data_IF_010720621604
#
_entry.id   IF_010720621604
#
_cell.length_a   1.000
_cell.length_b   1.000
_cell.length_c   1.000
_cell.angle_alpha   90.00
_cell.angle_beta   90.00
_cell.angle_gamma   90.00
#
_symmetry.space_group_name_H-M   'P 1'
#
loop_
_entity.id
_entity.type
_entity.pdbx_description
1 polymer ?
#
# COMPACT_ATOMS: atom_id res chain seq x y z
N UNK A 1 37.02 -10.52 9.87
CA UNK A 1 36.66 -11.77 9.49
C UNK A 1 36.53 -11.83 8.24
N UNK A 2 37.46 -12.60 7.41
CA UNK A 2 37.23 -12.79 5.94
C UNK A 2 36.16 -13.38 5.32
N UNK A 3 35.29 -12.77 4.55
CA UNK A 3 33.87 -13.04 4.19
C UNK A 3 34.77 -14.50 2.64
N UNK A 4 33.98 -15.27 2.66
CA UNK A 4 34.07 -16.33 1.24
C UNK A 4 33.12 -16.27 0.39
N UNK A 5 34.30 -15.52 -0.86
CA UNK A 5 33.33 -14.68 -2.38
C UNK A 5 32.60 -16.00 -2.45
N UNK A 6 31.44 -15.52 -2.87
CA UNK A 6 30.14 -16.51 -3.31
C UNK A 6 30.11 -16.20 -5.24
N UNK A 7 30.73 -14.96 -5.17
CA UNK A 7 30.38 -14.82 -6.67
C UNK A 7 31.85 -14.09 -6.65
N UNK A 8 32.78 -14.70 -8.08
CA UNK A 8 33.80 -14.10 -8.33
C UNK A 8 34.02 -12.57 -8.75
N UNK A 9 32.93 -12.23 -9.51
CA UNK A 9 32.95 -10.73 -9.87
C UNK A 9 31.43 -10.42 -9.55
N UNK A 10 31.73 -8.81 -8.80
CA UNK A 10 30.72 -7.93 -8.17
C UNK A 10 30.64 -6.97 -8.49
N UNK A 11 30.00 -6.03 -8.40
CA UNK A 11 29.81 -4.60 -8.68
C UNK A 11 28.72 -3.71 -7.81
N UNK A 12 29.23 -2.72 -6.76
CA UNK A 12 28.81 -2.28 -6.14
C UNK A 12 28.32 -1.06 -6.58
N UNK A 13 27.24 -0.08 -6.52
CA UNK A 13 26.60 0.99 -7.19
C UNK A 13 26.48 2.07 -6.14
N UNK A 14 27.01 3.10 -5.69
CA UNK A 14 26.26 4.03 -4.71
C UNK A 14 26.02 5.20 -5.77
N UNK A 15 24.76 5.33 -5.52
CA UNK A 15 23.79 6.32 -6.73
C UNK A 15 23.35 7.79 -5.80
N UNK A 16 23.69 8.62 -6.57
CA UNK A 16 23.16 9.60 -5.93
C UNK A 16 22.46 10.79 -7.35
N UNK A 17 22.02 12.20 -7.09
CA UNK A 17 21.43 12.71 -7.66
C UNK A 17 22.43 13.02 -9.32
N UNK A 18 23.66 13.47 -8.49
CA UNK A 18 24.34 13.72 -9.91
C UNK A 18 25.21 12.92 -10.13
N UNK A 19 25.62 11.55 -9.50
CA UNK A 19 26.77 11.21 -10.21
C UNK A 19 26.43 9.70 -9.13
N UNK A 20 27.16 8.82 -9.71
CA UNK A 20 27.24 7.12 -9.47
C UNK A 20 28.66 6.94 -9.61
N UNK A 21 29.36 6.34 -8.09
CA UNK A 21 30.61 5.43 -7.86
C UNK A 21 30.14 4.28 -8.17
N UNK A 22 30.56 3.62 -8.71
CA UNK A 22 30.66 2.30 -9.21
C UNK A 22 32.47 1.92 -8.61
N UNK A 23 32.27 0.20 -7.74
CA UNK A 23 33.51 -0.38 -7.32
C UNK A 23 33.22 -1.55 -7.81
N UNK A 24 34.13 -2.32 -9.00
CA UNK A 24 33.89 -3.55 -9.22
C UNK A 24 35.19 -4.60 -8.35
N UNK A 25 34.99 -5.87 -8.02
CA UNK A 25 35.40 -6.91 -7.33
C UNK A 25 35.73 -7.73 -8.03
N UNK A 26 37.04 -8.38 -8.81
CA UNK A 26 36.99 -9.46 -9.65
C UNK A 26 38.46 -10.50 -9.39
N UNK A 27 38.04 -11.42 -9.00
CA UNK A 27 38.65 -12.43 -9.17
C UNK A 27 39.04 -13.16 -10.07
N UNK A 28 40.55 -13.22 -11.03
CA UNK A 28 41.05 -13.55 -11.74
C UNK A 28 41.37 -15.27 -11.43
N UNK A 29 41.72 -15.85 -12.58
CA UNK A 29 41.29 -17.42 -12.44
C UNK A 29 42.89 -18.18 -11.54
N UNK A 30 43.92 -17.12 -11.00
CA UNK A 30 44.86 -16.77 -10.26
C UNK A 30 44.23 -17.07 -8.79
N UNK A 31 43.02 -16.57 -8.85
CA UNK A 31 42.75 -16.03 -7.60
C UNK A 31 43.12 -14.73 -6.60
N UNK A 32 43.48 -13.66 -7.49
CA UNK A 32 43.93 -12.54 -7.21
C UNK A 32 42.61 -11.51 -7.41
N UNK A 33 42.60 -10.78 -6.06
CA UNK A 33 41.47 -9.69 -6.34
C UNK A 33 41.86 -8.75 -6.56
N UNK A 34 41.52 -8.17 -7.85
CA UNK A 34 41.40 -6.85 -8.71
C UNK A 34 40.21 -5.85 -8.19
N UNK A 35 40.67 -4.76 -7.30
CA UNK A 35 39.37 -3.55 -7.44
C UNK A 35 39.10 -2.40 -7.84
N UNK A 36 38.37 -2.48 -9.02
CA UNK A 36 38.61 -0.77 -9.66
C UNK A 36 37.34 0.09 -9.16
N UNK A 37 37.90 1.28 -9.14
CA UNK A 37 36.28 2.44 -9.00
C UNK A 37 36.75 3.26 -10.09
N UNK A 38 35.34 3.66 -10.53
CA UNK A 38 34.88 4.42 -11.56
C UNK A 38 33.73 5.37 -11.06
N UNK A 39 33.95 6.58 -11.50
CA UNK A 39 32.85 7.28 -11.49
C UNK A 39 31.90 7.59 -12.69
N UNK A 40 31.05 7.78 -12.88
CA UNK A 40 30.01 7.94 -13.47
C UNK A 40 28.84 9.34 -13.72
N UNK A 41 28.47 10.12 -14.14
CA UNK A 41 27.17 11.36 -14.28
C UNK A 41 26.03 10.14 -14.26
N UNK A 42 24.94 11.43 -13.71
CA UNK A 42 23.27 10.41 -13.81
C UNK A 42 23.16 11.20 -15.42
N UNK A 43 23.36 11.29 -15.79
CA UNK A 43 22.29 11.63 -17.48
C UNK A 43 22.39 10.28 -18.43
N UNK A 44 21.41 10.42 -19.16
CA UNK A 44 21.65 8.90 -20.54
C UNK A 44 22.70 8.46 -20.89
N UNK A 45 23.60 9.46 -21.43
CA UNK A 45 24.91 8.54 -22.08
C UNK A 45 25.83 8.24 -20.80
N UNK A 46 25.60 8.86 -19.70
CA UNK A 46 26.84 7.70 -18.29
C UNK A 46 26.14 6.86 -17.83
N UNK A 47 24.87 6.77 -17.42
CA UNK A 47 24.47 5.59 -17.58
C UNK A 47 24.74 4.50 -18.62
N UNK A 48 24.49 4.86 -20.18
CA UNK A 48 25.13 4.03 -20.77
C UNK A 48 26.23 3.58 -20.92
N UNK A 49 27.23 4.09 -20.60
CA UNK A 49 28.61 3.93 -20.09
C UNK A 49 28.85 3.47 -18.99
N UNK A 50 28.12 3.92 -17.73
CA UNK A 50 28.11 2.51 -16.41
C UNK A 50 27.70 1.23 -17.29
N UNK A 51 26.78 1.10 -18.04
CA UNK A 51 26.00 -0.35 -18.03
C UNK A 51 27.09 -0.75 -18.86
N UNK A 52 27.92 -0.26 -20.22
CA UNK A 52 28.37 -0.56 -20.74
C UNK A 52 29.77 -1.44 -20.14
N UNK A 53 30.25 -0.29 -19.08
CA UNK A 53 31.51 -0.93 -18.76
C UNK A 53 31.41 -1.96 -17.15
N UNK A 54 30.07 -2.20 -16.84
CA UNK A 54 29.67 -3.49 -16.29
C UNK A 54 29.64 -4.78 -16.99
N UNK A 55 28.68 -4.55 -18.42
CA UNK A 55 29.13 -5.29 -18.95
C UNK A 55 30.57 -5.74 -19.52
N UNK A 56 31.24 -5.33 -19.83
CA UNK A 56 32.62 -5.51 -20.09
C UNK A 56 33.36 -6.41 -19.27
N UNK A 57 33.05 -6.81 -17.52
CA UNK A 57 33.55 -7.04 -16.70
C UNK A 57 32.75 -8.67 -16.66
N UNK A 58 31.06 -8.69 -16.86
CA UNK A 58 30.68 -9.86 -16.90
C UNK A 58 30.32 -10.21 -15.73
N UNK A 59 29.93 -9.19 -14.73
CA UNK A 59 29.71 -9.75 -13.10
C UNK A 59 28.18 -10.38 -12.80
N UNK A 60 28.59 -11.51 -11.82
CA UNK A 60 26.91 -12.26 -11.45
C UNK A 60 26.20 -11.87 -11.27
N UNK A 61 26.39 -10.35 -10.08
CA UNK A 61 25.71 -9.47 -9.73
C UNK A 61 26.23 -7.75 -9.55
N UNK A 62 25.37 -6.92 -9.82
CA UNK A 62 25.45 -5.81 -8.95
C UNK A 62 24.83 -5.11 -8.44
N UNK A 63 25.07 -4.39 -7.36
CA UNK A 63 24.08 -3.75 -6.68
C UNK A 63 24.29 -2.57 -5.88
N UNK A 64 22.97 -2.26 -5.85
CA UNK A 64 22.83 -0.44 -5.36
C UNK A 64 22.07 -0.54 -4.11
N UNK A 65 21.86 0.53 -3.33
CA UNK A 65 21.03 1.14 -2.29
C UNK A 65 19.78 1.41 -2.52
N UNK A 66 18.67 1.42 -2.34
CA UNK A 66 17.23 1.88 -2.70
C UNK A 66 17.25 3.54 -1.95
N UNK A 67 18.32 3.96 -1.87
CA UNK A 67 18.12 5.37 -1.39
C UNK A 67 17.10 6.77 -2.58
N UNK A 68 16.34 7.06 -1.94
CA UNK A 68 15.38 7.82 -2.77
C UNK A 68 14.79 6.99 -3.83
N UNK A 69 14.88 7.82 -5.13
CA UNK A 69 14.33 7.67 -6.53
C UNK A 69 15.83 7.61 -7.58
N UNK A 70 16.77 8.15 -7.26
CA UNK A 70 17.95 7.87 -8.20
C UNK A 70 18.05 6.03 -8.92
N UNK A 71 17.97 5.31 -7.47
CA UNK A 71 18.52 3.97 -8.05
C UNK A 71 17.83 3.40 -8.99
N UNK A 72 16.29 3.88 -10.01
CA UNK A 72 15.85 3.32 -10.56
C UNK A 72 16.31 3.69 -12.23
N UNK A 73 17.17 4.91 -12.31
CA UNK A 73 17.56 5.24 -13.80
C UNK A 73 18.40 4.21 -14.35
N UNK A 74 19.94 3.98 -13.35
CA UNK A 74 20.66 3.19 -13.72
C UNK A 74 20.27 1.68 -13.48
N UNK A 75 19.08 1.17 -12.52
CA UNK A 75 18.98 -0.09 -12.71
C UNK A 75 17.85 -0.72 -13.97
N UNK A 76 17.06 0.10 -14.66
CA UNK A 76 16.49 0.04 -15.76
C UNK A 76 17.95 0.28 -17.31
N UNK A 77 19.02 0.81 -16.67
CA UNK A 77 20.00 0.97 -17.99
C UNK A 77 21.08 -0.47 -17.77
N UNK A 78 20.94 -1.44 -16.53
CA UNK A 78 21.87 -2.63 -16.31
C UNK A 78 20.78 -3.70 -16.43
N UNK A 79 19.18 -3.62 -16.25
CA UNK A 79 18.19 -4.16 -17.43
C UNK A 79 18.17 -4.38 -18.36
N UNK A 80 18.32 -3.26 -19.01
CA UNK A 80 18.50 -3.18 -20.65
C UNK A 80 19.27 -4.27 -21.48
N UNK A 81 20.39 -4.57 -20.58
CA UNK A 81 21.81 -5.25 -21.36
C UNK A 81 21.89 -6.75 -20.68
N UNK A 82 20.78 -7.05 -19.67
CA UNK A 82 20.74 -8.26 -19.50
C UNK A 82 21.44 -8.32 -17.87
N UNK A 83 21.79 -7.77 -17.16
CA UNK A 83 22.83 -7.20 -16.29
C UNK A 83 21.88 -7.69 -14.77
N UNK A 84 22.16 -8.74 -14.21
CA UNK A 84 21.48 -9.27 -12.76
C UNK A 84 21.85 -8.04 -11.74
N UNK A 85 20.58 -6.72 -11.55
CA UNK A 85 21.12 -5.77 -10.73
C UNK A 85 19.93 -6.06 -9.72
N UNK A 86 20.39 -5.99 -8.64
CA UNK A 86 19.72 -5.89 -6.82
C UNK A 86 19.71 -4.64 -6.73
N UNK A 87 18.28 -4.19 -6.14
CA UNK A 87 18.40 -2.48 -5.27
C UNK A 87 18.30 -3.73 -3.87
N UNK A 88 19.16 -3.25 -2.91
CA UNK A 88 19.12 -3.71 -1.56
C UNK A 88 18.08 -2.13 -0.57
N UNK A 89 18.00 -2.80 0.80
CA UNK A 89 17.51 -1.90 1.83
C UNK A 89 18.33 -1.10 2.59
N UNK A 90 18.81 0.18 2.57
CA UNK A 90 19.72 0.65 3.20
C UNK A 90 20.23 0.23 4.87
N UNK A 91 18.69 -0.35 5.13
CA UNK A 91 18.97 -0.81 6.73
C UNK A 91 19.51 -2.09 6.69
N UNK A 92 19.05 -3.05 5.20
CA UNK A 92 20.06 -4.00 5.80
C UNK A 92 21.87 -4.04 5.60
N UNK A 93 21.64 -3.18 4.66
CA UNK A 93 23.37 -2.74 4.74
C UNK A 93 23.76 -2.32 5.98
N UNK A 94 23.28 -1.22 6.77
CA UNK A 94 23.87 -0.84 8.01
C UNK A 94 23.98 -1.95 9.04
N UNK A 95 22.86 -3.17 9.11
CA UNK A 95 23.01 -3.96 10.03
C UNK A 95 23.96 -5.05 10.11
N UNK A 96 24.63 -5.07 8.47
CA UNK A 96 25.74 -6.40 8.33
C UNK A 96 26.66 -6.01 9.28
N UNK A 97 27.66 -6.71 10.64
CA UNK A 97 28.59 -6.24 10.84
C UNK A 97 29.67 -6.39 10.34
N UNK A 98 30.62 -5.35 10.03
CA UNK A 98 31.61 -4.60 9.24
C UNK A 98 32.26 -3.41 9.66
N UNK A 99 33.18 -3.34 9.21
CA UNK A 99 33.77 -2.19 9.73
C UNK A 99 33.45 -1.08 8.29
N UNK A 100 33.10 -0.56 8.69
CA UNK A 100 32.34 0.90 7.39
C UNK A 100 33.66 2.09 7.91
N UNK A 101 34.77 1.32 6.99
CA UNK A 101 36.09 2.37 6.79
C UNK A 101 35.31 3.57 5.51
N UNK A 102 36.18 4.84 5.36
CA UNK A 102 35.43 5.74 4.55
C UNK A 102 35.69 5.28 2.78
N UNK A 103 35.99 4.39 2.86
CA UNK A 103 36.44 3.53 1.21
C UNK A 103 34.48 2.97 0.77
N UNK A 104 34.44 3.68 -0.08
CA UNK A 104 33.29 4.50 -1.01
C UNK A 104 32.54 3.11 -0.76
N UNK A 105 30.57 3.94 0.19
CA UNK A 105 29.80 2.99 0.31
C UNK A 105 29.55 2.06 -0.85
N UNK A 106 30.01 2.64 -2.29
CA UNK A 106 30.12 1.18 -3.22
C UNK A 106 30.99 -0.03 -3.13
N UNK A 107 31.83 0.21 -2.44
CA UNK A 107 32.81 -1.08 -2.28
C UNK A 107 32.40 -2.22 -1.50
N UNK A 108 32.12 -1.36 0.02
CA UNK A 108 31.06 -2.42 0.76
C UNK A 108 29.93 -2.77 0.35
N UNK A 109 29.33 -2.74 -0.59
CA UNK A 109 27.86 -2.97 -1.40
C UNK A 109 28.55 -4.17 -2.23
N UNK A 110 29.69 -3.72 -3.06
CA UNK A 110 30.53 -5.06 -3.60
C UNK A 110 31.16 -6.19 -2.43
N UNK A 111 31.69 -5.68 -1.54
CA UNK A 111 31.78 -7.05 -0.84
C UNK A 111 30.95 -7.64 -0.59
N UNK A 112 29.34 -6.87 0.60
CA UNK A 112 28.55 -7.76 0.89
C UNK A 112 28.18 -8.39 -0.07
N UNK A 113 27.97 -7.98 -1.49
CA UNK A 113 27.45 -8.69 -3.18
C UNK A 113 28.05 -10.08 -3.36
N UNK A 114 29.39 -9.61 -3.20
CA UNK A 114 30.23 -10.52 -3.56
C UNK A 114 30.29 -11.89 -2.57
N UNK A 115 30.00 -11.15 -1.12
CA UNK A 115 29.76 -12.42 -0.18
C UNK A 115 28.31 -13.40 -0.09
N UNK A 116 27.44 -12.72 -0.85
CA UNK A 116 26.01 -13.11 -0.87
C UNK A 116 24.99 -12.77 0.10
N UNK A 117 25.80 -11.95 0.94
CA UNK A 117 24.81 -11.37 2.50
C UNK A 117 24.04 -10.60 1.62
N UNK A 118 23.47 -9.74 0.63
CA UNK A 118 22.53 -8.59 0.04
C UNK A 118 21.43 -9.65 -0.52
N UNK A 119 19.91 -9.21 0.39
CA UNK A 119 18.68 -9.88 -0.49
C UNK A 119 18.08 -8.68 -1.26
N UNK A 120 18.22 -8.69 -2.32
CA UNK A 120 17.33 -7.80 -3.61
C UNK A 120 15.84 -7.44 -2.59
N UNK A 121 15.93 -6.63 -3.10
CA UNK A 121 14.10 -5.67 -2.83
C UNK A 121 13.15 -6.76 -3.93
N UNK A 122 12.17 -6.64 -4.20
CA UNK A 122 11.29 -7.53 -5.44
C UNK A 122 10.99 -5.69 -5.98
N UNK A 123 11.39 -5.89 -7.20
CA UNK A 123 11.28 -5.03 -8.15
C UNK A 123 10.10 -5.86 -9.74
N UNK A 124 9.06 -4.90 -10.04
CA UNK A 124 7.83 -5.55 -11.10
C UNK A 124 8.53 -5.19 -12.22
N UNK A 125 8.10 -6.16 -13.00
CA UNK A 125 8.52 -6.08 -14.35
C UNK A 125 8.27 -4.47 -15.14
N UNK A 126 8.98 -4.09 -15.98
CA UNK A 126 9.01 -2.59 -16.18
C UNK A 126 7.66 -2.16 -16.68
N UNK A 127 6.70 -2.84 -17.65
CA UNK A 127 5.57 -2.37 -17.60
C UNK A 127 4.73 -2.12 -16.62
N UNK A 128 4.77 -2.79 -15.42
CA UNK A 128 4.02 -2.99 -14.18
C UNK A 128 5.05 -1.97 -13.45
N UNK A 129 6.33 -1.82 -13.55
CA UNK A 129 6.75 -0.49 -12.81
C UNK A 129 6.27 0.59 -13.15
N UNK A 130 6.36 1.22 -14.40
CA UNK A 130 5.40 2.62 -15.11
C UNK A 130 4.14 2.46 -14.80
N UNK A 131 2.96 1.79 -14.29
CA UNK A 131 1.67 1.56 -14.11
C UNK A 131 2.02 1.64 -12.60
N UNK A 132 2.80 1.11 -12.13
CA UNK A 132 3.58 1.87 -10.04
C UNK A 132 3.10 2.89 -10.25
N UNK A 133 3.62 4.00 -11.11
CA UNK A 133 3.82 5.68 -10.74
C UNK A 133 2.14 5.98 -10.85
N UNK A 134 1.42 5.75 -12.11
CA UNK A 134 0.27 6.08 -11.97
C UNK A 134 -1.14 5.97 -10.94
N UNK A 135 -0.63 4.53 -10.57
CA UNK A 135 -1.39 4.00 -9.78
C UNK A 135 -0.77 4.99 -8.02
N UNK A 136 -0.07 5.10 -8.10
CA UNK A 136 0.76 6.32 -7.08
C UNK A 136 0.42 7.55 -6.90
N UNK A 137 0.28 7.96 -7.75
CA UNK A 137 -0.19 9.15 -8.07
C UNK A 137 -1.59 9.50 -7.79
N UNK A 138 -2.40 8.51 -8.88
CA UNK A 138 -3.97 8.40 -8.49
C UNK A 138 -4.56 7.90 -7.18
N UNK A 139 -3.61 7.14 -6.02
CA UNK A 139 -3.48 6.91 -4.82
C UNK A 139 -3.24 8.85 -4.04
N UNK A 140 -2.19 9.35 -4.38
CA UNK A 140 -2.12 11.09 -3.97
C UNK A 140 -3.36 12.02 -4.21
N UNK A 141 -3.99 12.03 -5.15
CA UNK A 141 -5.16 12.50 -5.93
C UNK A 141 -6.74 11.72 -4.90
N UNK A 142 -6.50 10.85 -4.54
CA UNK A 142 -8.15 10.49 -3.80
C UNK A 142 -7.72 11.06 -2.36
N UNK A 143 -6.36 11.14 -1.79
CA UNK A 143 -6.27 11.87 -0.57
C UNK A 143 -6.94 13.47 -0.68
N UNK A 144 -6.24 13.78 -1.83
CA UNK A 144 -6.22 15.22 -1.81
C UNK A 144 -8.01 15.57 -2.60
N UNK A 145 -9.01 14.68 -2.51
CA UNK A 145 -10.27 14.65 -2.96
C UNK A 145 -11.12 14.39 -1.33
N UNK A 146 -10.33 13.56 -0.56
CA UNK A 146 -11.18 13.50 0.65
C UNK A 146 -10.52 14.06 1.25
N UNK A 147 -9.51 15.52 1.50
CA UNK A 147 -9.28 16.41 2.09
C UNK A 147 -10.02 17.62 2.01
N UNK A 148 -10.14 17.78 0.28
CA UNK A 148 -11.09 18.85 -0.13
C UNK A 148 -13.14 18.80 0.58
N UNK A 149 -12.98 17.37 -0.02
CA UNK A 149 -14.59 16.69 0.74
C UNK A 149 -14.68 17.32 2.48
N UNK A 150 -13.77 16.94 2.90
CA UNK A 150 -13.77 17.41 4.11
C UNK A 150 -13.54 18.98 4.97
N UNK A 151 -12.95 19.84 3.94
CA UNK A 151 -13.00 21.47 4.26
C UNK A 151 -14.19 21.82 3.62
N UNK A 152 -15.35 21.68 2.64
CA UNK A 152 -16.20 21.54 2.09
C UNK A 152 -17.21 21.83 3.35
N UNK A 153 -17.11 20.55 4.30
CA UNK A 153 -17.90 20.18 4.97
C UNK A 153 -17.99 21.05 6.58
N UNK A 154 -16.82 21.27 6.28
CA UNK A 154 -16.21 22.20 7.27
C UNK A 154 -16.86 23.65 7.24
N UNK A 155 -16.77 24.43 6.05
CA UNK A 155 -17.17 25.62 5.30
C UNK A 155 -18.58 25.42 5.88
N UNK A 156 -18.99 24.65 5.20
CA UNK A 156 -20.63 24.81 5.39
C UNK A 156 -21.46 24.26 7.14
N UNK A 157 -20.24 23.76 8.10
CA UNK A 157 -20.64 23.45 9.34
C UNK A 157 -20.47 24.67 9.81
N UNK A 158 -19.57 26.23 9.97
CA UNK A 158 -18.73 27.04 9.71
C UNK A 158 -20.05 28.11 9.36
N UNK A 159 -20.62 28.31 8.59
CA UNK A 159 -21.89 28.75 8.25
C UNK A 159 -23.06 28.10 8.64
N UNK A 160 -22.90 27.29 9.89
CA UNK A 160 -24.25 26.80 10.61
C UNK A 160 -25.09 26.06 9.49
N UNK A 161 -24.81 25.52 8.61
CA UNK A 161 -25.45 24.43 7.27
C UNK A 161 -24.75 23.25 8.47
N UNK A 162 -25.38 22.32 8.46
CA UNK A 162 -25.74 20.84 9.13
C UNK A 162 -26.69 19.70 8.18
N UNK A 163 -26.07 20.10 7.11
CA UNK A 163 -26.97 19.04 6.28
C UNK A 163 -26.21 17.70 6.10
N UNK A 164 -24.90 17.39 6.45
CA UNK A 164 -24.48 16.20 6.65
C UNK A 164 -25.09 15.66 8.35
N UNK A 165 -26.08 15.91 8.46
CA UNK A 165 -26.53 15.15 9.93
C UNK A 165 -27.49 14.38 9.11
N UNK A 166 -28.61 14.88 8.31
CA UNK A 166 -29.71 14.40 8.02
C UNK A 166 -29.45 13.40 6.27
N UNK A 167 -27.88 13.73 5.47
CA UNK A 167 -27.55 13.16 4.76
C UNK A 167 -26.83 11.97 4.65
N UNK A 168 -26.62 10.90 4.31
CA UNK A 168 -25.44 10.13 4.12
C UNK A 168 -24.27 10.46 3.28
N UNK A 169 -24.49 10.88 2.63
CA UNK A 169 -23.42 11.25 1.95
C UNK A 169 -23.80 12.52 1.14
N UNK A 170 -22.77 13.78 1.65
CA UNK A 170 -22.65 15.01 1.09
C UNK A 170 -22.50 15.27 -0.25
N UNK A 171 -21.68 14.59 -1.08
CA UNK A 171 -20.98 14.34 -1.93
C UNK A 171 -22.15 13.96 -3.33
N UNK A 172 -23.15 12.70 -2.56
CA UNK A 172 -24.29 12.29 -3.34
C UNK A 172 -24.70 13.21 -4.12
N UNK A 173 -25.49 12.68 -5.32
CA UNK A 173 -26.27 13.51 -6.04
C UNK A 173 -26.84 14.82 -5.49
N UNK A 174 -28.19 14.28 -4.73
CA UNK A 174 -29.11 15.47 -4.58
C UNK A 174 -28.47 16.37 -3.50
N UNK A 175 -27.17 15.72 -2.37
CA UNK A 175 -26.56 16.94 -1.59
C UNK A 175 -25.80 17.54 -2.61
N UNK A 176 -25.38 17.74 -3.35
CA UNK A 176 -24.23 18.08 -4.11
C UNK A 176 -25.68 19.34 -4.89
N UNK A 177 -26.34 18.84 -5.58
CA UNK A 177 -27.00 19.53 -6.31
C UNK A 177 -27.74 20.99 -4.84
N UNK A 178 -28.17 20.64 -3.90
CA UNK A 178 -28.56 21.24 -2.91
C UNK A 178 -27.21 22.38 -2.36
N UNK A 179 -26.48 21.90 -2.33
CA UNK A 179 -24.69 22.60 -2.03
C UNK A 179 -24.54 23.67 -3.06
N UNK A 180 -24.36 23.42 -4.27
CA UNK A 180 -25.15 24.25 -5.21
C UNK A 180 -26.19 25.13 -5.20
N UNK A 181 -27.20 24.83 -4.79
CA UNK A 181 -28.39 25.98 -4.80
C UNK A 181 -27.74 26.95 -3.07
N UNK A 182 -27.45 26.55 -2.29
CA UNK A 182 -27.17 27.23 -1.54
C UNK A 182 -26.04 28.40 -1.69
N UNK A 183 -24.83 27.72 -2.45
CA UNK A 183 -23.80 28.87 -3.18
C UNK A 183 -24.42 30.02 -3.74
N UNK A 184 -25.16 29.29 -4.79
CA UNK A 184 -26.35 30.44 -5.19
C UNK A 184 -26.90 31.29 -4.80
N UNK A 185 -27.03 31.10 -3.36
CA UNK A 185 -27.78 31.90 -2.53
C UNK A 185 -29.56 31.72 -2.46
N UNK A 186 -29.55 30.41 -3.21
CA UNK A 186 -30.88 30.12 -2.85
C UNK A 186 -31.62 29.50 -1.17
N UNK A 187 -33.07 30.29 -1.14
CA UNK A 187 -33.28 29.85 0.04
C UNK A 187 -33.85 28.50 0.78
N UNK A 188 -33.52 28.24 1.64
CA UNK A 188 -34.12 27.02 2.17
C UNK A 188 -35.00 26.00 1.79
N UNK A 189 -36.06 26.91 1.78
CA UNK A 189 -37.13 26.47 1.13
C UNK A 189 -36.94 25.81 -0.40
N UNK A 190 -36.10 26.57 -1.16
CA UNK A 190 -35.72 26.39 -3.00
C UNK A 190 -34.93 25.12 -3.01
N UNK A 191 -33.80 25.21 -2.02
CA UNK A 191 -33.02 24.48 -1.72
C UNK A 191 -33.66 22.50 -1.25
N UNK A 192 -34.27 22.75 -0.65
CA UNK A 192 -35.05 21.44 -0.12
C UNK A 192 -35.79 20.78 -1.04
N UNK A 193 -36.34 21.59 -2.18
CA UNK A 193 -36.91 21.29 -3.76
C UNK A 193 -36.24 20.14 -4.22
N UNK A 194 -34.76 20.40 -4.36
CA UNK A 194 -34.24 19.46 -5.11
C UNK A 194 -33.45 18.58 -3.89
N UNK A 195 -34.23 17.70 -2.79
CA UNK A 195 -33.67 16.97 -2.03
C UNK A 195 -34.77 15.73 -2.62
N UNK A 196 -33.92 14.55 -2.63
CA UNK A 196 -34.50 13.31 -3.12
C UNK A 196 -35.41 12.93 -2.61
N UNK A 197 -36.07 12.37 -2.39
CA UNK A 197 -37.49 11.29 -2.27
C UNK A 197 -37.04 10.13 -1.26
N UNK A 198 -35.61 9.73 -1.67
CA UNK A 198 -35.24 8.45 -1.08
C UNK A 198 -34.27 8.62 0.01
N UNK A 199 -34.06 10.09 0.49
CA UNK A 199 -33.69 10.97 1.38
C UNK A 199 -34.61 10.11 2.87
N UNK A 200 -34.07 9.18 4.07
CA UNK A 200 -34.86 8.67 5.16
C UNK A 200 -35.07 9.88 6.13
N UNK A 201 -34.33 11.07 6.36
CA UNK A 201 -34.54 12.29 7.02
C UNK A 201 -36.24 12.99 6.92
N UNK A 202 -37.06 13.20 7.79
CA UNK A 202 -38.22 14.32 7.88
C UNK A 202 -37.55 15.60 6.49
N UNK A 203 -38.38 15.82 5.87
CA UNK A 203 -38.34 16.94 5.12
C UNK A 203 -38.24 18.15 5.81
N UNK A 204 -38.85 18.39 6.81
CA UNK A 204 -38.64 19.69 8.41
C UNK A 204 -37.06 19.54 8.69
N UNK A 205 -36.73 18.77 9.19
CA UNK A 205 -35.47 18.54 9.68
C UNK A 205 -34.14 18.34 8.55
N UNK A 206 -34.57 18.06 6.98
CA UNK A 206 -33.75 18.56 6.11
C UNK A 206 -34.03 19.70 5.79
N UNK A 207 -34.98 20.88 6.03
CA UNK A 207 -35.19 22.31 5.84
C UNK A 207 -34.35 22.70 7.48
N UNK A 208 -34.59 22.63 8.55
CA UNK A 208 -33.88 23.08 9.26
C UNK A 208 -32.19 22.73 9.22
N UNK A 209 -31.68 22.02 8.49
CA UNK A 209 -30.23 21.18 8.64
C UNK A 209 -29.58 22.42 7.32
N UNK A 210 -30.59 23.20 6.88
CA UNK A 210 -30.43 23.68 5.49
C UNK A 210 -30.28 25.11 6.60
N UNK A 211 -30.83 25.53 7.60
CA UNK A 211 -30.99 27.01 7.78
C UNK A 211 -29.64 27.62 8.36
N UNK A 212 -28.89 28.12 8.35
CA UNK A 212 -27.53 28.92 8.14
C UNK A 212 -27.56 30.12 7.66
N UNK A 213 -26.09 31.03 8.29
CA UNK A 213 -25.62 32.25 7.56
C UNK A 213 -24.56 32.00 6.73
N UNK A 214 -24.27 31.72 5.46
CA UNK A 214 -23.91 31.87 4.67
C UNK A 214 -23.45 32.96 4.15
N UNK A 215 -22.51 33.92 4.20
CA UNK A 215 -22.23 35.20 4.15
C UNK A 215 -21.73 34.58 2.81
N UNK A 216 -21.11 35.86 1.80
CA UNK A 216 -20.44 36.15 0.48
C UNK A 216 -19.02 34.77 0.54
N UNK A 217 -18.13 35.34 1.94
CA UNK A 217 -16.87 34.70 1.18
C UNK A 217 -17.21 32.99 1.63
N UNK A 218 -17.91 32.73 2.58
CA UNK A 218 -18.42 31.49 2.83
C UNK A 218 -18.96 30.56 0.89
N UNK A 219 -19.71 31.39 0.44
CA UNK A 219 -20.38 30.68 -0.83
C UNK A 219 -19.04 30.98 -1.87
N UNK A 220 -17.92 31.65 -1.82
CA UNK A 220 -17.28 32.02 -2.59
C UNK A 220 -16.05 30.71 -2.50
N UNK A 221 -15.55 30.34 -0.67
CA UNK A 221 -15.14 29.65 -0.98
C UNK A 221 -15.43 27.94 -1.22
N UNK A 222 -17.12 28.03 -0.86
CA UNK A 222 -17.80 26.58 -1.37
C UNK A 222 -17.91 26.33 -2.48
N UNK A 223 -17.99 27.61 -3.74
CA UNK A 223 -17.71 27.16 -4.88
C UNK A 223 -16.50 26.89 -5.25
N UNK A 224 -15.50 27.29 -5.01
CA UNK A 224 -14.04 26.99 -5.14
C UNK A 224 -13.66 25.83 -4.91
N UNK A 225 -14.12 25.19 -3.41
CA UNK A 225 -13.67 24.13 -2.80
C UNK A 225 -14.81 23.05 -4.16
N UNK A 226 -16.13 23.14 -4.37
CA UNK A 226 -16.90 22.23 -5.25
C UNK A 226 -16.06 22.09 -6.49
N UNK A 227 -16.05 23.21 -7.32
CA UNK A 227 -14.85 22.92 -8.51
C UNK A 227 -13.49 22.18 -8.49
N UNK A 228 -12.83 22.64 -7.33
CA UNK A 228 -11.74 21.40 -7.42
C UNK A 228 -12.15 20.41 -6.59
N UNK A 229 -13.14 19.95 -6.30
CA UNK A 229 -13.87 18.09 -6.26
C UNK A 229 -13.89 18.03 -7.31
N UNK A 230 -14.36 18.64 -8.02
CA UNK A 230 -15.00 18.00 -9.61
C UNK A 230 -13.63 17.72 -10.54
N UNK A 231 -12.83 18.70 -10.55
CA UNK A 231 -11.49 18.88 -11.18
C UNK A 231 -10.72 17.27 -10.78
N UNK A 232 -10.62 17.16 -9.04
CA UNK A 232 -10.29 16.27 -8.81
C UNK A 232 -10.73 14.65 -9.18
N UNK A 233 -11.84 14.84 -9.14
CA UNK A 233 -13.12 13.53 -9.74
C UNK A 233 -12.71 12.92 -11.00
N UNK A 234 -12.34 13.89 -11.82
CA UNK A 234 -12.35 14.05 -13.34
C UNK A 234 -10.89 13.30 -13.18
N UNK A 235 -9.89 13.88 -12.51
CA UNK A 235 -8.71 13.54 -13.05
C UNK A 235 -8.45 12.12 -12.69
N UNK A 236 -9.11 11.50 -11.26
CA UNK A 236 -8.98 10.23 -10.27
C UNK A 236 -9.87 9.47 -11.62
N UNK A 237 -10.54 9.49 -12.65
CA UNK A 237 -11.31 8.74 -13.59
C UNK A 237 -10.21 8.41 -14.69
N UNK A 238 -9.64 9.76 -15.22
CA UNK A 238 -8.52 9.48 -16.07
C UNK A 238 -7.61 8.55 -15.99
N UNK A 239 -7.06 8.87 -14.89
CA UNK A 239 -6.09 7.96 -14.11
C UNK A 239 -6.72 6.18 -13.66
N UNK A 240 -7.47 6.25 -13.47
CA UNK A 240 -8.32 4.76 -13.69
C UNK A 240 -8.24 3.78 -14.93
N UNK A 241 -8.87 4.87 -15.73
CA UNK A 241 -9.02 4.48 -17.44
C UNK A 241 -7.73 4.02 -17.54
N UNK A 242 -6.26 4.83 -17.75
CA UNK A 242 -5.48 4.50 -17.69
C UNK A 242 -4.37 3.46 -17.27
N UNK A 243 -4.84 3.18 -15.76
CA UNK A 243 -4.23 2.18 -15.12
C UNK A 243 -4.81 0.66 -15.99
N UNK A 244 -6.50 0.85 -16.00
CA UNK A 244 -7.07 -0.36 -16.76
C UNK A 244 -6.43 -0.64 -18.09
N UNK A 245 -6.44 0.27 -18.66
CA UNK A 245 -5.93 0.09 -20.04
C UNK A 245 -4.75 -0.47 -20.05
N UNK A 246 -3.55 -0.19 -18.93
CA UNK A 246 -2.02 -0.72 -19.22
C UNK A 246 -2.21 -2.24 -18.37
N UNK A 247 -3.13 -2.77 -18.18
CA UNK A 247 -3.66 -4.16 -17.62
C UNK A 247 -4.12 -4.65 -18.55
N UNK A 248 -4.81 -4.40 -19.45
CA UNK A 248 -5.60 -5.27 -20.67
C UNK A 248 -5.46 -6.88 -20.83
N UNK A 249 -3.78 -6.78 -20.84
CA UNK A 249 -2.99 -8.69 -20.82
C UNK A 249 -3.19 -9.04 -19.48
N UNK A 250 -3.51 -8.24 -18.70
CA UNK A 250 -3.89 -8.98 -17.24
C UNK A 250 -5.16 -9.34 -16.66
N UNK A 251 -6.49 -8.97 -17.91
CA UNK A 251 -7.88 -9.17 -17.35
C UNK A 251 -8.46 -10.24 -16.91
N UNK A 252 -7.96 -11.16 -16.93
CA UNK A 252 -8.43 -12.54 -16.27
C UNK A 252 -7.95 -12.38 -14.66
N UNK A 253 -6.88 -12.39 -14.74
CA UNK A 253 -5.95 -12.02 -13.33
C UNK A 253 -6.61 -10.55 -12.31
N UNK A 254 -7.30 -9.40 -12.69
CA UNK A 254 -8.10 -8.71 -12.41
C UNK A 254 -9.26 -9.11 -12.19
N UNK A 255 -9.78 -10.28 -12.88
CA UNK A 255 -11.36 -10.31 -12.30
C UNK A 255 -11.21 -11.83 -11.63
N UNK A 256 -10.14 -12.46 -11.38
CA UNK A 256 -9.77 -13.66 -10.83
C UNK A 256 -10.18 -12.64 -9.28
N UNK A 257 -9.29 -11.69 -8.93
CA UNK A 257 -9.18 -10.93 -8.06
C UNK A 257 -10.24 -10.19 -7.46
N UNK A 258 -11.32 -9.45 -8.23
CA UNK A 258 -12.53 -9.15 -7.90
C UNK A 258 -13.52 -10.48 -7.06
N UNK A 259 -12.52 -11.49 -7.22
CA UNK A 259 -14.09 -12.37 -6.59
C UNK A 259 -13.71 -12.56 -5.33
N UNK A 260 -12.82 -11.84 -4.68
CA UNK A 260 -12.49 -11.61 -2.93
C UNK A 260 -13.34 -10.52 -2.34
N UNK A 261 -14.07 -10.90 -1.03
CA UNK A 261 -14.56 -9.69 -1.06
C UNK A 261 -14.25 -9.19 -0.38
N UNK A 262 -14.93 -7.58 -1.15
CA UNK A 262 -14.10 -6.26 -0.41
C UNK A 262 -13.06 -6.08 -1.64
N UNK A 263 -12.66 -6.43 -3.30
CA UNK A 263 -11.52 -6.03 -3.78
C UNK A 263 -12.77 -5.89 -5.32
N UNK A 264 -12.53 -4.34 -5.45
CA UNK A 264 -12.79 -4.29 -6.62
C UNK A 264 -11.94 -3.95 -7.62
N UNK A 265 -12.57 -3.30 -8.64
CA UNK A 265 -11.64 -3.67 -10.21
C UNK A 265 -10.57 -2.87 -9.86
N UNK A 266 -10.74 -1.70 -9.47
CA UNK A 266 -9.62 -0.38 -9.21
C UNK A 266 -8.74 -0.65 -8.41
N UNK A 267 -8.99 -1.53 -6.89
CA UNK A 267 -7.93 -1.98 -5.59
C UNK A 267 -7.28 -3.27 -6.34
N UNK A 268 -7.62 -4.23 -7.45
CA UNK A 268 -7.36 -5.10 -8.08
C UNK A 268 -6.32 -4.33 -8.68
N UNK A 269 -6.57 -3.92 -9.76
CA UNK A 269 -5.40 -3.34 -10.35
C UNK A 269 -4.17 -2.40 -9.89
N UNK A 270 -4.56 -1.78 -8.39
CA UNK A 270 -3.67 -0.75 -7.42
C UNK A 270 -2.64 -2.23 -7.11
N UNK A 271 -3.27 -3.39 -6.93
CA UNK A 271 -2.51 -4.38 -5.88
C UNK A 271 -1.45 -5.09 -6.70
N UNK A 272 -2.32 -5.24 -8.40
CA UNK A 272 -1.60 -6.33 -8.84
C UNK A 272 -0.23 -4.77 -9.46
N UNK A 273 -0.10 -4.12 -9.48
CA UNK A 273 1.53 -2.93 -10.32
C UNK A 273 1.96 -2.89 -9.37
N UNK A 274 1.49 -3.31 -8.09
CA UNK A 274 2.82 -3.51 -6.34
C UNK A 274 3.39 -4.84 -6.33
N UNK A 275 2.14 -5.70 -6.76
CA UNK A 275 3.03 -6.96 -6.35
C UNK A 275 3.33 -7.55 -7.49
N UNK A 276 2.61 -7.71 -8.64
CA UNK A 276 3.48 -8.58 -9.92
C UNK A 276 2.66 -9.39 -10.11
N UNK A 277 2.99 -10.45 -10.97
CA UNK A 277 1.87 -11.29 -11.57
C UNK A 277 2.82 -12.90 -11.00
N UNK A 278 3.89 -12.95 -10.94
CA UNK A 278 4.97 -13.89 -10.30
C UNK A 278 5.38 -14.12 -9.09
N UNK A 279 4.67 -14.81 -8.09
CA UNK A 279 4.61 -14.89 -6.61
C UNK A 279 5.64 -15.72 -6.37
N UNK A 280 6.54 -16.79 -6.78
CA UNK A 280 7.94 -17.30 -6.92
C UNK A 280 9.28 -15.93 -6.57
N UNK A 281 8.48 -15.15 -7.04
CA UNK A 281 9.35 -13.87 -6.35
C UNK A 281 9.70 -13.65 -5.32
N UNK A 282 8.71 -14.02 -4.19
CA UNK A 282 8.54 -13.99 -2.70
C UNK A 282 8.99 -15.08 -2.28
N UNK A 283 8.52 -16.21 -2.85
CA UNK A 283 8.94 -17.66 -2.51
C UNK A 283 7.97 -18.08 -1.65
N UNK A 284 7.58 -17.31 -0.70
CA UNK A 284 5.73 -17.76 0.39
C UNK A 284 5.24 -16.36 0.57
N UNK A 285 3.39 -17.22 1.01
CA UNK A 285 3.01 -15.69 1.44
C UNK A 285 3.63 -15.18 2.72
N UNK A 286 4.31 -15.80 3.75
CA UNK A 286 4.99 -14.94 5.15
C UNK A 286 5.83 -13.87 4.23
N UNK A 287 6.73 -14.42 3.25
CA UNK A 287 7.50 -13.67 2.62
C UNK A 287 7.23 -12.29 2.06
N UNK A 288 6.51 -12.26 1.41
CA UNK A 288 5.43 -11.00 1.08
C UNK A 288 4.53 -10.24 1.67
N UNK A 289 4.22 -11.13 2.87
CA UNK A 289 3.46 -10.12 4.08
C UNK A 289 4.59 -9.39 5.08
N UNK A 290 5.95 -9.93 4.98
CA UNK A 290 7.06 -9.25 5.69
C UNK A 290 7.71 -8.37 4.80
N UNK A 291 7.19 -8.15 3.30
CA UNK A 291 8.13 -7.73 2.31
C UNK A 291 6.78 -5.93 2.66
N UNK A 292 5.25 -6.81 2.72
CA UNK A 292 4.42 -5.55 2.88
C UNK A 292 4.29 -4.58 3.94
N UNK A 293 4.78 -5.43 4.97
CA UNK A 293 4.62 -4.81 6.62
C UNK A 293 4.22 -5.07 7.21
N UNK A 294 2.65 -6.15 7.07
CA UNK A 294 1.46 -6.39 7.50
C UNK A 294 1.95 -7.28 8.71
N UNK A 295 2.88 -8.32 8.99
CA UNK A 295 3.66 -8.85 10.20
C UNK A 295 3.94 -7.87 11.11
N UNK A 296 3.54 -8.75 12.19
CA UNK A 296 4.08 -8.95 13.48
C UNK A 296 5.82 -8.55 13.57
N UNK A 297 6.51 -7.52 14.12
CA UNK A 297 7.62 -7.45 14.21
C UNK A 297 8.60 -8.21 15.56
N UNK A 298 8.92 -9.13 15.34
CA UNK A 298 9.87 -9.69 15.93
C UNK A 298 10.80 -9.28 17.23
N UNK A 299 10.10 -8.49 17.97
CA UNK A 299 11.29 -7.74 18.65
C UNK A 299 11.27 -8.00 20.07
N UNK A 300 12.25 -9.10 20.21
CA UNK A 300 12.27 -10.04 21.40
C UNK A 300 13.30 -10.33 21.65
N UNK A 301 14.09 -10.20 22.41
CA UNK A 301 15.39 -10.30 23.57
C UNK A 301 14.87 -10.91 24.94
N UNK A 302 15.89 -12.22 25.08
CA UNK A 302 15.76 -12.81 26.22
C UNK A 302 14.81 -12.81 26.75
N UNK A 303 13.88 -13.76 25.74
CA UNK A 303 12.48 -14.24 26.28
C UNK A 303 11.62 -13.06 26.54
N UNK A 304 12.11 -11.89 26.45
CA UNK A 304 11.30 -10.33 26.80
C UNK A 304 10.50 -9.74 25.57
N UNK A 305 9.44 -10.18 24.92
CA UNK A 305 8.62 -9.11 23.86
C UNK A 305 8.50 -7.96 23.79
N UNK A 306 9.79 -6.86 23.45
CA UNK A 306 9.60 -5.31 23.62
C UNK A 306 8.65 -4.82 22.53
N UNK A 307 7.77 -5.19 21.52
CA UNK A 307 7.53 -4.82 20.46
C UNK A 307 6.53 -5.96 19.84
N UNK A 308 5.09 -5.34 19.62
CA UNK A 308 4.50 -6.09 18.69
C UNK A 308 4.45 -5.01 17.51
N UNK A 309 4.67 -4.41 17.06
CA UNK A 309 4.19 -3.26 16.21
C UNK A 309 4.55 -3.90 14.86
N UNK A 310 4.08 -3.56 13.46
CA UNK A 310 4.31 -4.13 12.25
C UNK A 310 5.46 -3.33 11.79
N UNK A 311 6.12 -4.63 10.94
CA UNK A 311 7.57 -3.99 10.56
C UNK A 311 7.41 -2.50 9.83
N UNK A 312 7.86 -1.58 8.99
CA UNK A 312 8.26 -0.93 7.97
C UNK A 312 8.21 -1.77 6.61
N UNK A 313 7.18 -1.41 5.51
CA UNK A 313 7.51 -2.06 4.39
C UNK A 313 6.66 -1.68 2.90
N UNK A 314 6.08 -1.93 2.28
CA UNK A 314 5.53 -1.01 1.31
C UNK A 314 4.18 -0.59 1.89
N UNK A 315 3.76 0.52 2.60
CA UNK A 315 2.80 1.74 2.47
C UNK A 315 1.62 1.41 1.73
N UNK A 316 2.02 1.68 0.53
CA UNK A 316 0.85 1.52 -0.15
C UNK A 316 -0.19 0.21 -0.60
N UNK A 317 0.33 -1.13 -0.38
CA UNK A 317 -0.65 -2.26 -0.54
C UNK A 317 -0.86 -2.23 1.00
N UNK A 318 -0.08 -2.10 1.48
CA UNK A 318 -0.60 -2.17 3.46
C UNK A 318 -2.13 -1.39 3.84
N UNK A 319 -2.05 0.36 3.06
CA UNK A 319 -3.24 0.68 2.71
C UNK A 319 -4.46 -0.10 2.52
N UNK A 320 -3.87 -0.41 1.00
CA UNK A 320 -5.00 -1.17 -0.01
C UNK A 320 -5.68 -2.14 0.57
N UNK A 321 -4.90 -2.77 1.40
CA UNK A 321 -5.39 -4.36 2.25
C UNK A 321 -6.02 -3.95 3.23
N UNK A 322 -5.57 -2.86 4.17
CA UNK A 322 -6.66 -2.30 5.15
C UNK A 322 -8.28 -1.92 4.44
N UNK A 323 -8.00 -1.01 3.27
CA UNK A 323 -9.51 -0.82 2.59
C UNK A 323 -10.30 -1.78 1.73
N UNK A 324 -9.53 -2.86 1.52
CA UNK A 324 -10.08 -4.25 1.57
C UNK A 324 -11.07 -4.90 2.44
N UNK A 325 -9.85 -4.90 3.88
CA UNK A 325 -10.71 -5.47 4.60
C UNK A 325 -11.81 -4.71 5.46
N UNK A 326 -11.65 -3.48 5.39
CA UNK A 326 -12.82 -2.73 5.85
C UNK A 326 -14.43 -2.81 4.73
N UNK A 327 -13.84 -3.40 3.64
CA UNK A 327 -15.04 -3.47 2.93
C UNK A 327 -15.43 -4.72 2.97
N UNK A 328 -14.94 -6.22 3.18
CA UNK A 328 -14.66 -7.36 3.27
C UNK A 328 -15.74 -7.28 4.88
N UNK A 329 -15.31 -6.87 5.74
CA UNK A 329 -16.06 -6.71 7.30
C UNK A 329 -17.49 -6.21 7.32
N UNK A 330 -17.87 -6.08 5.76
CA UNK A 330 -18.91 -5.34 5.95
C UNK A 330 -19.62 -6.34 4.91
N UNK A 331 -19.38 -7.24 3.79
CA UNK A 331 -19.94 -8.28 3.53
C UNK A 331 -19.86 -9.74 3.98
N UNK A 332 -21.37 -9.87 4.17
CA UNK A 332 -21.55 -11.98 4.25
C UNK A 332 -20.67 -13.07 3.70
N UNK A 333 -19.57 -13.04 4.65
CA UNK A 333 -19.06 -14.08 3.74
C UNK A 333 -18.01 -14.36 5.27
N UNK A 334 -16.97 -15.61 4.95
CA UNK A 334 -16.08 -15.92 6.05
C UNK A 334 -15.31 -15.14 6.90
N UNK A 335 -14.51 -14.08 5.73
CA UNK A 335 -14.12 -13.04 5.97
C UNK A 335 -14.37 -11.95 7.09
N UNK A 336 -15.98 -11.86 7.17
CA UNK A 336 -16.67 -11.14 7.61
C UNK A 336 -16.59 -11.94 9.27
N UNK A 337 -17.51 -13.25 9.45
CA UNK A 337 -17.02 -13.92 10.21
C UNK A 337 -15.91 -13.92 10.91
N UNK A 338 -14.66 -13.49 10.70
CA UNK A 338 -13.14 -13.57 10.79
C UNK A 338 -13.18 -12.28 11.51
N UNK A 339 -13.36 -11.52 11.08
CA UNK A 339 -13.10 -10.31 11.65
C UNK A 339 -13.37 -10.11 12.96
N UNK A 340 -15.02 -10.22 12.95
CA UNK A 340 -15.99 -10.68 14.56
C UNK A 340 -15.18 -11.19 15.45
N UNK A 341 -14.89 -12.23 15.02
CA UNK A 341 -13.88 -13.22 15.94
C UNK A 341 -12.72 -12.49 16.47
N UNK A 342 -12.06 -11.74 15.78
CA UNK A 342 -10.47 -11.18 16.25
C UNK A 342 -11.15 -10.22 16.81
N UNK A 343 -11.96 -9.26 16.50
CA UNK A 343 -12.30 -7.59 16.96
C UNK A 343 -12.98 -7.94 18.33
N UNK A 344 -13.73 -9.10 18.54
CA UNK A 344 -13.64 -9.31 20.59
C UNK A 344 -12.79 -9.53 20.97
N UNK A 345 -12.03 -9.99 21.09
CA UNK A 345 -10.13 -10.13 21.42
C UNK A 345 -9.21 -9.14 21.44
N UNK A 346 -9.14 -8.57 20.31
CA UNK A 346 -7.63 -7.40 20.01
C UNK A 346 -8.38 -6.23 19.57
N UNK A 347 -9.74 -5.85 19.85
CA UNK A 347 -10.11 -4.35 19.17
C UNK A 347 -10.22 -4.60 17.86
N UNK A 348 -10.94 -3.64 17.09
CA UNK A 348 -11.13 -2.91 15.61
C UNK A 348 -9.71 -2.83 15.16
N UNK A 349 -9.09 -2.10 15.33
CA UNK A 349 -8.02 -1.90 14.55
C UNK A 349 -6.77 -2.35 14.69
N UNK A 350 -7.01 -3.50 15.00
CA UNK A 350 -5.85 -5.01 15.25
C UNK A 350 -6.29 -6.21 14.31
N UNK A 351 -7.58 -6.14 14.36
CA UNK A 351 -8.46 -6.77 14.00
C UNK A 351 -8.62 -6.55 12.44
N UNK A 352 -8.27 -5.52 12.15
CA UNK A 352 -8.25 -4.57 10.58
C UNK A 352 -6.98 -5.64 10.12
N UNK A 353 -5.98 -5.40 10.63
CA UNK A 353 -4.82 -5.61 10.21
C UNK A 353 -4.48 -7.18 10.01
N UNK A 354 -5.03 -8.03 11.10
CA UNK A 354 -5.10 -9.70 11.39
C UNK A 354 -6.03 -9.76 9.81
N UNK A 355 -6.95 -9.63 9.69
CA UNK A 355 -7.71 -9.24 8.69
C UNK A 355 -7.03 -9.53 6.85
N UNK A 356 -6.62 -8.16 6.67
CA UNK A 356 -5.90 -7.48 5.75
C UNK A 356 -4.51 -8.74 5.35
N UNK A 357 -3.88 -9.29 6.28
CA UNK A 357 -3.00 -10.22 6.66
C UNK A 357 -3.60 -11.62 5.71
N UNK A 358 -4.84 -12.09 6.26
CA UNK A 358 -5.14 -13.10 5.96
C UNK A 358 -5.48 -12.89 4.40
N UNK A 359 -5.91 -11.59 4.04
CA UNK A 359 -6.94 -11.86 2.62
C UNK A 359 -5.56 -11.62 1.72
N UNK A 360 -4.02 -10.91 2.00
CA UNK A 360 -2.89 -11.31 1.51
C UNK A 360 -2.22 -12.42 1.16
N UNK A 361 -2.49 -13.61 2.63
CA UNK A 361 -2.11 -14.59 2.12
C UNK A 361 -3.19 -15.35 0.78
N UNK A 362 -4.57 -15.37 0.85
CA UNK A 362 -5.20 -15.81 -0.06
C UNK A 362 -5.23 -14.91 -1.62
N UNK A 363 -4.98 -13.66 -1.34
CA UNK A 363 -4.13 -13.41 -2.95
C UNK A 363 -3.09 -13.62 -3.15
N UNK A 364 -2.37 -14.26 -2.71
CA UNK A 364 -0.94 -15.03 -3.01
C UNK A 364 -0.85 -15.83 -3.34
N UNK A 365 -2.03 -17.04 -2.67
CA UNK A 365 -2.25 -18.56 -3.72
C UNK A 365 -3.51 -18.30 -4.93
N UNK A 366 -4.09 -17.23 -4.78
CA UNK A 366 -5.26 -16.83 -5.94
C UNK A 366 -4.19 -16.35 -7.39
N UNK A 367 -3.27 -15.91 -6.99
CA UNK A 367 -2.30 -15.66 -8.01
C UNK A 367 -1.68 -16.77 -7.98
N UNK A 368 -1.02 -17.41 -7.50
CA UNK A 368 0.13 -18.44 -7.41
C UNK A 368 -0.88 -19.32 -8.50
N UNK A 369 -2.02 -19.83 -8.23
CA UNK A 369 -2.94 -21.18 -8.42
C UNK A 369 -3.61 -20.76 -9.60
N UNK A 370 -3.93 -19.37 -10.11
CA UNK A 370 -4.88 -19.03 -10.87
C UNK A 370 -6.38 -19.26 -10.53
N UNK A 371 -6.67 -19.21 -9.17
CA UNK A 371 -8.07 -20.37 -8.97
C UNK A 371 -8.66 -19.06 -8.41
N UNK A 372 -9.91 -18.76 -8.31
CA UNK A 372 -10.89 -18.16 -8.44
C UNK A 372 -11.03 -18.34 -6.16
N UNK A 373 -11.70 -16.87 -5.56
CA UNK A 373 -11.84 -16.91 -4.41
C UNK A 373 -12.78 -18.05 -3.70
N UNK A 374 -12.68 -18.98 -2.64
CA UNK A 374 -13.78 -19.65 -2.52
C UNK A 374 -13.76 -19.56 -0.74
N UNK A 375 -15.30 -19.23 -0.68
CA UNK A 375 -15.06 -18.84 1.09
C UNK A 375 -14.50 -20.20 2.01
N UNK A 376 -14.68 -19.62 2.81
CA UNK A 376 -13.91 -20.65 4.01
C UNK A 376 -15.42 -21.53 5.14
N UNK A 377 -15.72 -22.71 4.67
CA UNK A 377 -17.03 -23.50 5.23
C UNK A 377 -16.65 -23.46 6.91
N UNK A 378 -15.29 -22.58 7.18
CA UNK A 378 -15.24 -22.74 8.46
C UNK A 378 -16.30 -21.81 9.79
N UNK A 379 -16.86 -22.01 10.06
CA UNK A 379 -17.67 -21.15 11.41
C UNK A 379 -17.33 -21.15 12.37
N UNK A 380 -16.57 -19.76 12.12
CA UNK A 380 -15.45 -18.75 13.09
C UNK A 380 -16.59 -18.41 14.03
N UNK A 381 -17.73 -18.59 14.07
CA UNK A 381 -18.69 -17.58 14.92
C UNK A 381 -18.72 -18.99 16.30
N UNK A 382 -19.18 -20.26 15.33
CA UNK A 382 -19.27 -21.47 16.67
C UNK A 382 -17.50 -21.15 17.05
N UNK A 383 -16.29 -21.60 16.56
CA UNK A 383 -15.32 -21.67 17.34
C UNK A 383 -14.86 -20.77 17.90
N UNK A 384 -15.83 -19.69 17.99
CA UNK A 384 -15.51 -17.99 18.74
C UNK A 384 -16.16 -18.81 20.45
N UNK A 385 -17.56 -18.96 19.75
CA UNK A 385 -18.58 -19.25 21.22
C UNK A 385 -17.75 -20.73 21.91
N UNK A 386 -17.56 -21.49 21.52
CA UNK A 386 -17.12 -22.73 22.22
C UNK A 386 -15.78 -22.62 22.46
N UNK A 387 -14.70 -21.52 22.57
CA UNK A 387 -13.41 -21.16 23.07
C UNK A 387 -14.24 -20.14 24.11
N UNK A 388 -14.81 -19.22 24.40
CA UNK A 388 -15.16 -18.05 25.01
C UNK A 388 -15.98 -19.06 25.67
N UNK A 389 -16.75 -19.52 25.66
CA UNK A 389 -17.78 -19.99 26.69
C UNK A 389 -17.85 -20.32 28.26
N UNK A 390 -16.49 -21.10 28.01
CA UNK A 390 -16.21 -21.76 29.75
C UNK A 390 -16.07 -20.03 30.17
N UNK A 391 -15.62 -18.91 29.95
CA UNK A 391 -14.99 -18.18 30.46
C UNK A 391 -16.93 -16.70 31.05
N UNK A 392 -17.48 -17.16 29.60
CA UNK A 392 -19.18 -16.50 29.90
C UNK A 392 -19.45 -16.87 30.76
N UNK A 393 -19.96 -18.25 30.70
CA UNK A 393 -20.79 -18.86 31.99
C UNK A 393 -19.98 -18.48 33.05
N UNK A 394 -18.53 -18.56 33.12
CA UNK A 394 -17.83 -18.13 34.85
C UNK A 394 -18.45 -16.75 35.33
N UNK A 395 -18.17 -16.12 34.49
CA UNK A 395 -18.88 -14.42 34.21
C UNK A 395 -20.16 -14.35 34.72
N UNK A 396 -21.12 -15.35 34.00
CA UNK A 396 -22.47 -15.08 34.18
C UNK A 396 -23.38 -15.84 35.36
N UNK A 397 -22.13 -16.70 35.79
CA UNK A 397 -22.43 -17.42 36.55
C UNK A 397 -22.11 -16.29 38.11
N UNK A 398 -20.77 -15.52 38.17
CA UNK A 398 -20.42 -14.94 39.04
C UNK A 398 -21.06 -13.49 39.51
N UNK A 399 -21.92 -12.81 38.46
CA UNK A 399 -22.95 -12.12 38.41
C UNK A 399 -24.24 -12.58 38.74
N UNK A 400 -24.62 -13.73 38.74
CA UNK A 400 -26.30 -13.93 39.20
C UNK A 400 -27.16 -14.12 37.87
N UNK A 401 -26.32 -14.08 36.73
CA UNK A 401 -27.16 -14.05 35.22
C UNK A 401 -27.91 -15.69 35.20
N UNK A 402 -26.48 -16.64 34.97
CA UNK A 402 -27.21 -17.86 35.50
C UNK A 402 -27.54 -18.52 36.86
N UNK A 403 -29.22 -18.92 36.50
CA UNK A 403 -29.50 -19.66 37.96
C UNK A 403 -29.17 -21.06 37.64
N UNK A 404 -28.52 -21.36 38.37
CA UNK A 404 -28.43 -23.41 37.98
C UNK A 404 -29.71 -23.79 38.70
N UNK A 405 -30.48 -24.33 37.93
CA UNK A 405 -31.78 -24.83 38.07
C UNK A 405 -31.32 -26.21 38.76
N UNK A 406 -31.66 -26.37 40.23
CA UNK A 406 -31.42 -27.12 40.75
C UNK A 406 -32.24 -28.88 40.25
#
# INVERSE_FOLDING_TARGET
MELTPIYPTAIGLDVHQRQITACAITTDADGQVRVEHREFGAFKRDRRALSRWCAERAPEVVVMESTGIYWKSPYVALERVGIRALVVNARHVKNVPGRKTDIADAQWLAVLARAGLLRGSFIPPETLRHLRLVSRQRHKLGRMLAAEKNRLHKVLADGGVRLSTVVSDLHGQSARAMVRALIDGQSPAQVLALASRRLKAPRQEILASLDGELGDDHRFVLAQLLEHIEQLESRIRAFDEHLLAGLENYRELLQLLQTLPGVDRIGAAMLLVEIGTEMEAFGSPERLASWVGICPGNNESAGKRKSGRIRQGNPHIRRLLCEFAHAARRTRCGLQAKYHSLAARRGNKRAIVALAHKMLRIIYFMIERRDYYRDSDVDYEALMVERNAPRWIHMLNRYGYLTTSA
#
